data_IF_806131514081
#
_entry.id   IF_806131514081
#
_cell.length_a   1.000
_cell.length_b   1.000
_cell.length_c   1.000
_cell.angle_alpha   90.00
_cell.angle_beta   90.00
_cell.angle_gamma   90.00
#
_symmetry.space_group_name_H-M   'P 1'
#
loop_
_entity.id
_entity.type
_entity.pdbx_description
1 polymer ?
#
# COMPACT_ATOMS: atom_id res chain seq x y z
N UNK A 1 -3.71 -13.08 -27.86
CA UNK A 1 -3.44 -14.33 -26.29
C UNK A 1 -4.89 -13.22 -25.94
N UNK A 2 -6.26 -13.52 -25.28
CA UNK A 2 -7.13 -12.87 -24.78
C UNK A 2 -6.67 -12.16 -23.45
N UNK A 3 -6.97 -10.94 -22.77
CA UNK A 3 -6.69 -10.53 -21.92
C UNK A 3 -7.82 -11.19 -20.61
N UNK A 4 -7.02 -11.14 -19.30
CA UNK A 4 -7.63 -11.87 -18.52
C UNK A 4 -9.17 -10.85 -18.01
N UNK A 5 -10.47 -11.50 -17.69
CA UNK A 5 -11.26 -11.00 -17.17
C UNK A 5 -11.19 -9.94 -16.35
N UNK A 6 -11.63 -8.91 -16.77
CA UNK A 6 -11.30 -7.53 -15.67
C UNK A 6 -11.86 -8.23 -13.72
N UNK A 7 -13.00 -9.03 -13.44
CA UNK A 7 -12.94 -9.37 -12.42
C UNK A 7 -11.83 -10.43 -11.74
N UNK A 8 -11.10 -11.24 -12.18
CA UNK A 8 -10.43 -12.02 -12.20
C UNK A 8 -8.85 -11.51 -11.87
N UNK A 9 -8.80 -10.06 -12.57
CA UNK A 9 -7.94 -9.44 -12.34
C UNK A 9 -7.81 -8.90 -10.98
N UNK A 10 -8.79 -8.26 -10.75
CA UNK A 10 -9.17 -7.32 -9.44
C UNK A 10 -9.07 -8.47 -8.17
N UNK A 11 -9.26 -9.53 -8.40
CA UNK A 11 -9.18 -10.84 -7.16
C UNK A 11 -7.92 -10.89 -6.93
N UNK A 12 -7.31 -11.35 -8.27
CA UNK A 12 -5.99 -11.38 -7.88
C UNK A 12 -4.54 -10.21 -7.55
N UNK A 13 -5.22 -9.22 -7.95
CA UNK A 13 -4.89 -7.96 -7.29
C UNK A 13 -4.70 -7.79 -6.18
N UNK A 14 -6.11 -7.88 -5.54
CA UNK A 14 -6.43 -7.44 -4.04
C UNK A 14 -5.72 -8.82 -2.87
N UNK A 15 -6.29 -10.31 -3.70
CA UNK A 15 -5.04 -11.08 -2.80
C UNK A 15 -3.96 -10.90 -2.54
N UNK A 16 -3.17 -10.43 -3.74
CA UNK A 16 -1.71 -10.16 -3.83
C UNK A 16 -1.57 -8.66 -2.99
N UNK A 17 -2.00 -7.90 -2.68
CA UNK A 17 -2.66 -6.64 -1.71
C UNK A 17 -2.21 -6.93 0.02
N UNK A 18 -3.30 -7.94 0.07
CA UNK A 18 -3.50 -8.73 1.42
C UNK A 18 -2.31 -9.21 2.02
N UNK A 19 -1.92 -9.82 0.82
CA UNK A 19 -0.25 -10.74 1.17
C UNK A 19 0.91 -9.70 1.98
N UNK A 20 0.71 -8.46 0.92
CA UNK A 20 1.71 -7.34 1.24
C UNK A 20 1.31 -6.72 2.53
N UNK A 21 -0.01 -6.79 3.25
CA UNK A 21 0.02 -6.90 4.55
C UNK A 21 -1.04 -5.38 4.72
N UNK A 22 -1.39 -4.69 3.33
CA UNK A 22 -2.93 -4.36 3.12
C UNK A 22 -4.47 -4.84 3.87
N UNK A 23 -4.87 -4.06 4.58
CA UNK A 23 -6.03 -4.63 5.10
C UNK A 23 -7.59 -4.86 3.96
N UNK A 24 -7.94 -5.85 4.08
CA UNK A 24 -9.11 -6.35 3.12
C UNK A 24 -9.94 -5.36 2.20
N UNK A 25 -10.16 -4.19 2.60
CA UNK A 25 -10.88 -2.89 2.26
C UNK A 25 -10.25 -2.29 1.67
N UNK A 26 -8.67 -1.96 2.09
CA UNK A 26 -7.93 -0.98 1.34
C UNK A 26 -7.73 -1.59 0.08
N UNK A 27 -7.03 -3.22 0.21
CA UNK A 27 -6.94 -3.82 -1.05
C UNK A 27 -7.73 -4.14 -1.87
N UNK A 28 -8.82 -4.14 -1.60
CA UNK A 28 -10.50 -4.19 -2.70
C UNK A 28 -10.27 -2.47 -2.94
N UNK A 29 -10.02 -1.82 -2.31
CA UNK A 29 -10.55 -0.48 -2.89
C UNK A 29 -9.30 -0.18 -3.97
N UNK A 30 -7.96 -0.04 -3.80
CA UNK A 30 -7.08 -0.46 -5.08
C UNK A 30 -7.36 -1.24 -5.98
N UNK A 31 -8.13 -2.65 -5.50
CA UNK A 31 -8.60 -3.49 -6.52
C UNK A 31 -9.20 -3.05 -7.60
N UNK A 32 -10.38 -2.96 -7.41
CA UNK A 32 -11.41 -1.76 -8.07
C UNK A 32 -11.00 -0.84 -8.79
N UNK A 33 -10.44 -0.02 -8.80
CA UNK A 33 -9.47 1.05 -9.56
C UNK A 33 -9.12 0.09 -11.05
N UNK A 34 -8.22 -0.56 -10.63
CA UNK A 34 -7.77 -1.48 -12.08
C UNK A 34 -8.82 -2.15 -12.75
N UNK A 35 -9.44 -1.32 -14.16
CA UNK A 35 -9.99 -1.63 -14.96
C UNK A 35 -9.87 -2.41 -16.24
N UNK A 36 -8.31 -2.60 -16.46
CA UNK A 36 -7.79 -3.23 -17.74
C UNK A 36 -6.07 -3.47 -17.51
N UNK A 37 -5.50 -4.39 -18.60
CA UNK A 37 -4.29 -4.28 -18.37
C UNK A 37 -3.59 -5.34 -17.40
N UNK A 38 -2.23 -5.63 -17.49
CA UNK A 38 -2.15 -6.37 -16.45
C UNK A 38 -1.72 -6.52 -15.25
N UNK A 39 -2.03 -7.66 -14.59
CA UNK A 39 -1.70 -7.40 -13.14
C UNK A 39 -0.35 -6.79 -12.34
N UNK A 40 0.82 -7.06 -13.29
CA UNK A 40 1.93 -5.81 -13.07
C UNK A 40 1.52 -4.75 -12.48
N UNK A 41 0.73 -3.85 -14.10
CA UNK A 41 0.47 -2.61 -14.36
C UNK A 41 -0.41 -2.29 -13.30
N UNK A 42 -1.66 -3.00 -12.53
CA UNK A 42 -2.23 -2.66 -11.33
C UNK A 42 -1.45 -2.05 -10.28
N UNK A 43 -0.56 -3.78 -9.76
CA UNK A 43 0.41 -3.68 -9.04
C UNK A 43 1.29 -2.53 -8.42
N UNK A 44 2.13 -1.98 -10.00
CA UNK A 44 2.94 -0.80 -10.02
C UNK A 44 1.77 0.28 -9.52
N UNK A 45 0.80 0.70 -10.12
CA UNK A 45 -0.01 1.65 -9.80
C UNK A 45 -0.75 1.73 -8.18
N UNK A 46 -0.76 0.88 -7.81
CA UNK A 46 -1.39 0.43 -6.29
C UNK A 46 -0.28 1.16 -5.34
N UNK A 47 1.28 0.60 -5.60
CA UNK A 47 2.38 1.01 -4.60
C UNK A 47 2.62 2.32 -4.95
N UNK A 48 2.18 2.82 -6.25
CA UNK A 48 2.34 4.40 -6.48
C UNK A 48 1.54 5.29 -5.77
N UNK A 49 0.45 4.79 -5.75
CA UNK A 49 -0.66 5.43 -4.45
C UNK A 49 -0.66 5.35 -3.47
N UNK A 50 -0.04 4.34 -2.65
CA UNK A 50 0.42 4.29 -1.40
C UNK A 50 1.39 5.18 -1.03
N UNK A 51 2.54 4.97 -1.91
CA UNK A 51 3.56 6.10 -1.61
C UNK A 51 3.19 7.10 -1.85
N UNK A 52 2.80 7.59 -2.18
CA UNK A 52 1.68 9.23 -2.53
C UNK A 52 1.28 9.91 -1.33
N UNK A 53 0.25 8.74 -0.89
CA UNK A 53 -0.66 8.55 0.17
C UNK A 53 0.30 8.78 1.53
N UNK A 54 0.99 8.26 1.98
CA UNK A 54 1.56 8.66 3.15
C UNK A 54 1.90 9.01 3.41
N UNK A 55 2.04 10.18 4.57
CA UNK A 55 2.69 11.59 4.74
C UNK A 55 3.96 11.05 5.53
N UNK A 56 5.14 11.34 5.25
CA UNK A 56 6.31 11.30 5.66
C UNK A 56 6.74 12.40 6.05
N UNK A 57 7.20 12.84 7.34
CA UNK A 57 8.52 13.89 7.76
C UNK A 57 9.99 13.90 6.87
N UNK A 58 9.64 14.80 6.04
CA UNK A 58 11.08 14.94 5.38
C UNK A 58 11.93 15.78 6.00
N UNK A 59 11.64 15.80 7.70
CA UNK A 59 12.92 16.57 8.52
C UNK A 59 13.87 15.27 9.49
N UNK A 60 14.74 15.09 9.37
CA UNK A 60 15.13 14.32 10.49
C UNK A 60 15.13 14.93 11.77
N UNK A 61 14.64 14.36 12.89
CA UNK A 61 13.99 15.05 14.40
C UNK A 61 15.06 15.02 15.36
N UNK A 62 16.72 14.66 14.60
CA UNK A 62 17.68 15.13 15.20
C UNK A 62 18.10 16.59 15.17
N UNK A 63 17.66 17.14 13.53
CA UNK A 63 18.44 18.38 13.38
C UNK A 63 17.52 19.60 14.02
N UNK A 64 16.60 19.30 14.53
CA UNK A 64 15.51 20.29 15.51
C UNK A 64 15.73 20.29 16.44
N UNK A 65 16.22 19.54 17.39
CA UNK A 65 16.26 19.28 19.09
C UNK A 65 14.87 19.21 19.77
N UNK A 66 14.60 18.57 20.95
CA UNK A 66 13.84 18.66 21.95
C UNK A 66 13.49 17.71 22.75
N UNK A 67 12.35 17.01 23.10
CA UNK A 67 11.96 16.35 24.00
C UNK A 67 11.16 15.42 22.94
N UNK A 68 11.62 14.65 22.95
CA UNK A 68 10.82 13.36 22.18
C UNK A 68 9.91 12.06 22.97
N UNK A 69 9.12 11.84 23.02
CA UNK A 69 8.63 10.43 23.42
C UNK A 69 8.38 9.16 22.45
N UNK A 70 8.96 8.07 22.45
CA UNK A 70 8.70 6.78 21.72
C UNK A 70 7.27 6.09 22.27
N UNK A 71 6.02 6.17 21.70
CA UNK A 71 5.18 5.13 22.42
C UNK A 71 4.55 4.19 20.79
N UNK A 72 4.19 3.20 21.67
CA UNK A 72 3.58 1.97 21.10
C UNK A 72 3.24 0.83 21.93
N UNK A 73 3.32 -0.36 21.41
CA UNK A 73 2.84 -1.82 22.11
C UNK A 73 4.13 -2.38 22.04
N UNK A 74 4.59 -3.66 23.25
CA UNK A 74 5.33 -4.28 23.66
C UNK A 74 6.22 -5.00 22.45
N UNK A 75 7.79 -4.87 22.05
CA UNK A 75 8.06 -5.48 21.10
C UNK A 75 7.98 -4.89 19.76
N UNK A 76 7.46 -3.13 19.78
CA UNK A 76 7.80 -2.41 18.42
C UNK A 76 8.58 -2.08 17.94
N UNK A 77 10.00 -2.05 19.14
CA UNK A 77 11.00 -1.48 18.67
C UNK A 77 11.77 0.01 18.78
N UNK A 78 10.63 0.61 19.97
CA UNK A 78 10.54 1.41 20.78
C UNK A 78 11.92 1.15 21.48
#
# INVERSE_FOLDING_TARGET
PAGEPVPALQQRLSERLQEFGLSPDLSGSLARQQRSGRLEDGWKRSLKVLAAGIRTSRREWLDEGGSYALVGPTGSGK
#
